data_IF_889749635411
#
_entry.id   IF_889749635411
#
_cell.length_a   1.000
_cell.length_b   1.000
_cell.length_c   1.000
_cell.angle_alpha   90.00
_cell.angle_beta   90.00
_cell.angle_gamma   90.00
#
_symmetry.space_group_name_H-M   'P 1'
#
loop_
_entity.id
_entity.type
_entity.pdbx_description
1 polymer ?
#
# COMPACT_ATOMS: atom_id res chain seq x y z
N UNK A 1 7.42 -10.18 -39.38
CA UNK A 1 8.58 -10.31 -38.62
C UNK A 1 8.18 -9.68 -37.46
N UNK A 2 7.65 -9.46 -36.48
CA UNK A 2 7.42 -8.63 -35.19
C UNK A 2 8.58 -9.24 -34.38
N UNK A 3 9.59 -8.88 -34.52
CA UNK A 3 10.58 -8.67 -33.23
C UNK A 3 10.21 -8.02 -31.80
N UNK A 4 9.37 -9.22 -31.22
CA UNK A 4 8.80 -8.34 -29.95
C UNK A 4 9.88 -8.49 -29.06
N UNK A 5 11.06 -7.65 -29.12
CA UNK A 5 12.20 -7.26 -27.91
C UNK A 5 11.32 -7.10 -26.53
N UNK A 6 11.94 -8.92 -26.21
CA UNK A 6 11.47 -9.28 -24.76
C UNK A 6 12.70 -8.29 -23.75
N UNK A 7 12.13 -7.06 -23.11
CA UNK A 7 12.64 -6.28 -22.23
C UNK A 7 13.03 -7.27 -21.22
N UNK A 8 14.68 -7.36 -20.80
CA UNK A 8 15.44 -8.14 -19.94
C UNK A 8 14.66 -7.28 -18.48
N UNK A 9 14.05 -8.43 -18.59
CA UNK A 9 13.39 -7.85 -16.67
C UNK A 9 14.45 -8.10 -15.95
N UNK A 10 15.32 -6.87 -15.35
CA UNK A 10 16.12 -6.81 -14.90
C UNK A 10 15.96 -7.29 -13.30
N UNK A 11 16.56 -8.00 -12.65
CA UNK A 11 16.66 -8.60 -11.28
C UNK A 11 16.02 -7.52 -10.18
N UNK A 12 14.63 -7.27 -10.66
CA UNK A 12 13.95 -6.02 -9.74
C UNK A 12 13.03 -6.79 -8.58
N UNK A 13 13.60 -6.76 -7.32
CA UNK A 13 12.58 -7.23 -6.59
C UNK A 13 11.99 -6.32 -6.01
N UNK A 14 10.80 -6.40 -5.41
CA UNK A 14 9.38 -5.50 -5.46
C UNK A 14 8.93 -6.12 -4.17
N UNK A 15 8.38 -5.01 -3.32
CA UNK A 15 7.81 -4.95 -2.59
C UNK A 15 6.56 -4.23 -2.33
N UNK A 16 5.25 -5.07 -2.11
CA UNK A 16 4.04 -4.21 -2.27
C UNK A 16 3.59 -4.20 -0.42
N UNK A 17 3.31 -2.89 -0.01
CA UNK A 17 2.79 -2.42 1.00
C UNK A 17 1.71 -2.29 1.00
N UNK A 18 1.05 -3.33 1.67
CA UNK A 18 -0.43 -3.53 2.15
C UNK A 18 -0.45 -2.25 3.03
N UNK A 19 -2.01 -1.26 2.70
CA UNK A 19 -2.27 -0.76 3.57
C UNK A 19 -3.95 -0.94 4.42
N UNK A 20 -4.70 -0.07 4.09
CA UNK A 20 -6.35 -0.35 3.75
C UNK A 20 -6.70 -1.18 2.84
N UNK A 21 -5.96 -1.77 1.67
CA UNK A 21 -6.22 -2.58 0.21
C UNK A 21 -6.08 -3.71 0.85
N UNK A 22 -6.44 -4.80 1.91
CA UNK A 22 -6.24 -5.61 2.13
C UNK A 22 -7.28 -6.69 0.59
N UNK A 23 -6.77 -6.56 -0.11
CA UNK A 23 -7.59 -7.34 -1.30
C UNK A 23 -6.24 -8.24 -2.23
N UNK A 24 -6.48 -9.46 -2.43
CA UNK A 24 -5.92 -9.67 -4.06
C UNK A 24 -6.38 -9.35 -5.83
N UNK A 25 -7.69 -9.32 -5.48
CA UNK A 25 -8.92 -9.00 -6.72
C UNK A 25 -8.80 -7.35 -6.70
N UNK A 26 -8.58 -7.00 -8.16
CA UNK A 26 -8.50 -5.62 -8.61
C UNK A 26 -7.77 -4.99 -7.61
N UNK A 27 -6.24 -4.75 -7.83
CA UNK A 27 -5.60 -4.24 -7.07
C UNK A 27 -4.43 -4.21 -8.14
N UNK A 28 -4.04 -2.39 -8.15
CA UNK A 28 -3.29 -2.43 -9.12
C UNK A 28 -2.00 -2.38 -8.63
N UNK A 29 -1.17 -1.90 -7.31
CA UNK A 29 0.28 -1.85 -7.09
C UNK A 29 0.26 -4.04 -6.93
N UNK A 30 -0.15 -4.77 -7.13
CA UNK A 30 -0.05 -6.08 -6.99
C UNK A 30 0.12 -6.52 -8.40
N UNK A 31 -1.02 -6.38 -9.34
CA UNK A 31 -0.87 -6.69 -10.53
C UNK A 31 0.46 -5.56 -11.06
N UNK A 32 1.06 -4.42 -11.14
CA UNK A 32 2.00 -4.12 -11.99
C UNK A 32 3.45 -4.65 -11.31
N UNK A 33 3.65 -4.83 -10.19
CA UNK A 33 4.48 -5.46 -9.45
C UNK A 33 5.05 -6.95 -9.97
N UNK A 34 3.51 -7.50 -10.17
CA UNK A 34 3.61 -9.37 -10.48
C UNK A 34 4.49 -8.83 -12.09
N UNK A 35 4.14 -8.30 -12.48
CA UNK A 35 4.29 -7.89 -14.50
C UNK A 35 5.57 -7.31 -14.57
N UNK A 36 6.22 -6.83 -13.79
CA UNK A 36 7.69 -5.86 -13.54
C UNK A 36 8.79 -6.56 -12.48
N UNK A 37 8.42 -7.57 -11.45
CA UNK A 37 9.32 -8.07 -11.09
C UNK A 37 9.47 -9.57 -11.04
N UNK A 38 11.13 -10.01 -10.92
CA UNK A 38 11.14 -11.32 -10.49
C UNK A 38 10.83 -11.88 -9.18
N UNK A 39 11.16 -11.41 -8.40
CA UNK A 39 11.16 -11.21 -7.28
C UNK A 39 9.64 -10.15 -6.25
N UNK A 40 9.01 -10.84 -5.82
CA UNK A 40 7.69 -10.09 -5.22
C UNK A 40 7.71 -10.56 -3.63
N UNK A 41 7.06 -9.88 -2.78
CA UNK A 41 6.62 -10.23 -1.68
C UNK A 41 5.54 -9.30 -1.11
N UNK A 42 5.04 -9.14 -0.11
CA UNK A 42 3.93 -8.53 0.15
C UNK A 42 4.48 -7.61 1.97
N UNK A 43 4.08 -6.22 2.37
CA UNK A 43 4.38 -6.61 4.03
C UNK A 43 3.26 -6.14 4.58
N UNK A 44 2.81 -6.19 5.94
CA UNK A 44 1.46 -5.02 6.51
C UNK A 44 2.28 -4.83 7.61
N UNK A 45 2.54 -3.68 8.19
CA UNK A 45 2.96 -2.90 9.22
C UNK A 45 1.48 -2.69 10.54
N UNK A 46 1.54 -3.89 12.04
CA UNK A 46 0.63 -3.22 12.47
C UNK A 46 1.59 -2.08 13.40
N UNK A 47 1.18 -0.49 13.19
CA UNK A 47 1.40 0.22 14.39
C UNK A 47 1.23 0.34 15.50
N UNK A 48 2.01 0.01 16.78
CA UNK A 48 1.62 0.64 17.97
C UNK A 48 1.06 1.77 18.53
N UNK A 49 1.46 2.83 17.79
CA UNK A 49 0.38 3.58 17.53
C UNK A 49 -0.69 4.06 17.64
N UNK A 50 -1.52 3.54 16.81
CA UNK A 50 -2.93 3.01 16.93
C UNK A 50 -3.79 2.53 17.95
N UNK A 51 -3.05 2.16 18.83
CA UNK A 51 -3.83 0.96 20.33
C UNK A 51 -3.49 1.83 21.40
N UNK A 52 -2.65 3.01 20.60
CA UNK A 52 -2.72 4.49 22.03
C UNK A 52 -3.51 4.97 22.10
N UNK A 53 -4.00 5.51 23.42
CA UNK A 53 -5.14 6.59 23.36
C UNK A 53 -4.29 7.85 22.98
N UNK A 54 -5.46 8.42 21.83
CA UNK A 54 -5.21 10.10 21.78
C UNK A 54 -5.27 11.14 22.75
N UNK A 55 -5.50 12.37 22.51
CA UNK A 55 -5.75 13.20 23.00
C UNK A 55 -7.18 13.05 23.84
N UNK A 56 -8.23 12.69 23.35
CA UNK A 56 -9.46 12.54 23.32
C UNK A 56 -9.69 11.08 23.97
N UNK A 57 -9.06 10.41 24.64
CA UNK A 57 -8.96 9.53 25.89
C UNK A 57 -9.20 8.17 24.94
N UNK A 58 -9.20 7.73 23.86
CA UNK A 58 -9.27 6.35 23.07
C UNK A 58 -8.51 6.19 21.90
N UNK A 59 -8.47 4.78 21.55
CA UNK A 59 -7.29 4.15 20.60
C UNK A 59 -7.76 4.72 19.40
N UNK A 60 -7.27 4.76 18.47
CA UNK A 60 -7.97 5.02 16.88
C UNK A 60 -7.87 3.44 16.68
N UNK A 61 -7.76 2.42 17.08
CA UNK A 61 -7.86 1.07 16.39
C UNK A 61 -8.35 0.20 17.92
N UNK A 62 -9.79 0.38 17.96
CA UNK A 62 -10.74 -0.83 18.34
C UNK A 62 -10.42 -2.32 18.41
N UNK A 63 -10.57 -3.18 19.69
CA UNK A 63 -10.41 -4.62 19.60
C UNK A 63 -11.08 -5.10 18.09
N UNK A 64 -12.64 -4.56 17.99
CA UNK A 64 -13.90 -4.88 16.87
C UNK A 64 -12.72 -4.81 15.20
N UNK A 65 -12.15 -3.71 15.20
CA UNK A 65 -11.13 -3.34 13.94
C UNK A 65 -9.75 -4.00 14.06
N UNK A 66 -9.23 -4.47 15.01
CA UNK A 66 -8.30 -5.31 15.03
C UNK A 66 -8.51 -6.44 14.48
N UNK A 67 -9.50 -7.05 15.34
CA UNK A 67 -9.93 -8.86 15.05
C UNK A 67 -10.05 -8.70 13.17
N UNK A 68 -11.09 -7.77 13.13
CA UNK A 68 -11.27 -7.53 11.82
C UNK A 68 -10.20 -7.64 10.29
N UNK A 69 -8.99 -6.88 10.87
CA UNK A 69 -7.91 -6.80 10.40
C UNK A 69 -6.84 -8.41 10.22
N UNK A 70 -6.80 -8.10 11.59
CA UNK A 70 -6.07 -9.93 11.67
C UNK A 70 -6.40 -11.21 10.71
N UNK A 71 -8.10 -11.04 10.67
CA UNK A 71 -8.81 -11.81 9.94
C UNK A 71 -8.96 -11.57 8.34
N UNK A 72 -8.79 -9.88 7.73
CA UNK A 72 -8.27 -10.23 6.50
C UNK A 72 -7.27 -10.25 5.99
N UNK A 73 -5.79 -10.10 7.17
CA UNK A 73 -4.80 -10.65 7.03
C UNK A 73 -4.39 -11.42 6.76
N UNK A 74 -5.18 -12.59 7.55
CA UNK A 74 -5.34 -14.26 7.03
C UNK A 74 -5.59 -14.80 5.68
N UNK A 75 -6.50 -14.44 5.48
CA UNK A 75 -7.25 -14.63 4.22
C UNK A 75 -6.04 -13.90 3.13
N UNK A 76 -5.90 -12.61 3.16
CA UNK A 76 -5.13 -12.05 2.22
C UNK A 76 -3.56 -13.08 2.17
N UNK A 77 -3.36 -13.23 3.14
CA UNK A 77 -2.07 -14.51 3.05
C UNK A 77 -2.06 -15.63 2.36
N UNK A 78 -3.39 -16.25 2.44
CA UNK A 78 -3.46 -17.77 1.97
C UNK A 78 -3.94 -17.29 0.56
N UNK A 79 -4.60 -16.23 0.35
CA UNK A 79 -4.33 -15.54 -1.28
C UNK A 79 -3.45 -15.40 -2.08
N UNK A 80 -2.53 -14.59 -1.44
CA UNK A 80 -1.60 -14.47 -2.08
C UNK A 80 -0.26 -14.94 -2.01
N UNK A 81 -0.45 -16.77 -0.94
CA UNK A 81 0.23 -17.88 -0.96
C UNK A 81 -0.40 -18.64 -2.29
N UNK A 82 -1.15 -18.43 -2.69
CA UNK A 82 -1.95 -19.26 -4.55
C UNK A 82 -1.18 -18.34 -5.34
N UNK A 83 -0.43 -17.70 -4.99
CA UNK A 83 0.23 -17.12 -6.36
C UNK A 83 1.60 -17.04 -5.73
N UNK A 84 2.40 -17.64 -5.57
CA UNK A 84 3.44 -17.68 -5.09
C UNK A 84 4.23 -16.53 -4.47
N UNK A 85 3.51 -15.29 -3.53
CA UNK A 85 4.09 -14.20 -3.05
C UNK A 85 3.81 -14.37 -1.36
N UNK A 86 4.89 -14.13 -0.96
CA UNK A 86 4.65 -14.48 0.74
C UNK A 86 4.59 -12.93 1.31
N UNK A 87 3.33 -13.03 1.86
CA UNK A 87 2.81 -11.83 2.99
C UNK A 87 3.92 -11.76 4.71
N UNK A 88 4.71 -10.90 4.23
CA UNK A 88 5.07 -10.57 5.75
C UNK A 88 3.99 -9.97 6.81
N UNK A 89 4.30 -9.71 7.93
CA UNK A 89 3.77 -9.22 8.80
C UNK A 89 4.35 -8.82 9.94
N UNK A 90 4.47 -7.19 10.27
CA UNK A 90 5.38 -6.54 11.45
C UNK A 90 4.72 -6.27 12.51
N UNK A 91 4.91 -5.98 13.75
CA UNK A 91 4.94 -4.75 14.36
C UNK A 91 5.82 -4.11 14.48
N UNK A 92 5.29 -2.55 14.64
CA UNK A 92 6.47 -1.64 14.66
C UNK A 92 5.95 -0.27 13.84
N UNK A 93 6.54 1.09 13.97
CA UNK A 93 6.04 1.92 12.77
C UNK A 93 6.66 1.92 11.42
N UNK A 94 5.80 1.67 10.61
CA UNK A 94 5.47 1.63 9.16
C UNK A 94 7.46 1.80 8.39
N UNK A 95 7.28 3.43 9.08
CA UNK A 95 8.69 3.68 8.07
C UNK A 95 9.79 3.25 8.60
N UNK A 96 9.87 2.65 9.96
CA UNK A 96 11.17 1.93 10.07
C UNK A 96 11.03 0.46 9.70
N UNK A 97 10.50 -0.01 9.74
CA UNK A 97 10.13 -1.61 9.75
C UNK A 97 10.23 -1.79 8.08
N UNK A 98 9.56 -0.88 7.23
CA UNK A 98 10.13 -0.85 5.64
C UNK A 98 11.19 -0.84 5.51
N UNK A 99 11.62 0.26 6.13
CA UNK A 99 13.30 0.52 5.27
C UNK A 99 14.17 -0.65 5.81
N UNK A 100 14.16 -1.11 7.11
CA UNK A 100 14.64 -1.75 7.68
C UNK A 100 14.92 -2.70 6.93
N UNK A 101 13.63 -3.36 6.47
CA UNK A 101 13.32 -4.42 5.28
C UNK A 101 13.62 -4.24 3.40
N UNK A 102 13.73 -3.17 3.39
CA UNK A 102 14.31 -2.84 2.00
C UNK A 102 15.80 -2.84 1.92
N UNK A 103 16.76 -3.08 2.73
CA UNK A 103 17.80 -2.50 3.39
C UNK A 103 17.84 -4.39 2.93
N UNK A 104 17.60 -4.66 3.36
CA UNK A 104 17.81 -6.81 4.09
C UNK A 104 17.93 -7.46 3.37
N UNK A 105 16.65 -7.15 2.45
CA UNK A 105 16.21 -7.56 1.34
C UNK A 105 16.87 -7.48 -0.17
N UNK A 106 17.20 -6.03 -0.10
CA UNK A 106 17.90 -5.52 -1.31
C UNK A 106 16.80 -5.69 -2.52
N UNK A 107 15.46 -4.88 -1.74
CA UNK A 107 14.45 -4.04 -2.27
C UNK A 107 14.65 -3.11 -3.65
N UNK A 108 14.17 -3.22 -4.71
CA UNK A 108 14.47 -1.92 -5.98
C UNK A 108 13.38 -1.11 -5.94
N UNK A 109 12.35 -1.49 -5.47
CA UNK A 109 10.72 -1.10 -6.16
C UNK A 109 10.13 -1.26 -4.85
N UNK A 110 8.86 -0.44 -4.69
CA UNK A 110 8.11 -0.25 -3.60
C UNK A 110 6.90 -0.05 -4.32
N UNK A 111 5.88 -1.02 -3.90
CA UNK A 111 4.42 -0.58 -4.40
C UNK A 111 3.63 -0.24 -3.56
N UNK A 112 2.97 1.37 -3.39
CA UNK A 112 1.91 1.14 -2.38
C UNK A 112 0.48 2.08 -2.49
N UNK A 113 -0.66 2.15 -1.74
CA UNK A 113 -1.66 2.88 -2.52
C UNK A 113 -1.52 4.37 -1.72
N UNK A 114 -1.80 5.71 -2.57
CA UNK A 114 -1.87 6.77 -2.46
C UNK A 114 -2.78 7.32 -1.77
N UNK A 115 -2.74 7.56 -0.32
CA UNK A 115 -4.08 7.89 0.38
C UNK A 115 -4.06 9.23 0.99
N UNK A 116 -5.10 9.44 1.54
CA UNK A 116 -5.56 10.69 1.73
C UNK A 116 -5.06 11.90 2.79
N UNK A 117 -5.33 10.69 4.11
CA UNK A 117 -5.49 11.46 5.37
C UNK A 117 -3.86 12.07 5.71
N UNK A 118 -4.18 13.04 6.36
CA UNK A 118 -2.42 13.96 6.77
C UNK A 118 -1.26 13.06 7.68
N UNK A 119 -2.28 11.50 8.34
CA UNK A 119 -1.37 10.86 9.13
C UNK A 119 -0.56 9.85 7.83
N UNK A 120 -1.31 9.72 6.99
CA UNK A 120 -1.40 8.37 6.22
C UNK A 120 -0.06 9.09 5.34
N UNK A 121 0.27 10.26 4.77
CA UNK A 121 1.15 10.84 4.25
C UNK A 121 2.14 11.36 4.81
N UNK A 122 1.93 11.47 6.19
CA UNK A 122 3.05 11.82 6.89
C UNK A 122 3.90 10.35 7.26
N UNK A 123 3.00 9.26 7.36
CA UNK A 123 4.25 8.26 7.44
C UNK A 123 4.62 7.85 5.92
N UNK A 124 4.32 8.12 4.97
CA UNK A 124 4.97 8.28 3.76
C UNK A 124 5.95 8.83 3.25
N UNK A 125 5.69 10.33 4.37
CA UNK A 125 7.01 10.81 4.17
C UNK A 125 7.95 10.64 4.91
N UNK A 126 8.06 10.02 6.07
CA UNK A 126 8.96 9.96 7.11
C UNK A 126 9.32 8.30 6.16
N UNK A 127 8.48 7.50 5.95
CA UNK A 127 9.22 6.40 4.76
C UNK A 127 10.46 7.03 3.68
N UNK A 128 10.01 7.81 3.01
CA UNK A 128 10.75 8.83 1.79
C UNK A 128 11.83 9.06 2.44
N UNK A 129 11.60 9.85 3.58
CA UNK A 129 13.13 10.27 4.49
C UNK A 129 14.41 8.75 4.62
N UNK A 130 13.78 8.13 4.81
CA UNK A 130 14.73 6.95 5.48
C UNK A 130 14.87 5.85 4.28
N UNK A 131 14.57 5.73 3.45
CA UNK A 131 14.88 5.35 2.55
C UNK A 131 16.17 5.76 1.31
N UNK A 132 16.65 5.12 0.55
CA UNK A 132 17.82 5.44 -0.43
C UNK A 132 17.05 6.04 -1.77
N UNK A 133 17.66 7.00 -2.40
CA UNK A 133 17.31 7.39 -3.59
C UNK A 133 17.46 6.66 -4.80
N UNK A 134 17.41 5.26 -4.64
CA UNK A 134 17.93 4.66 -5.95
C UNK A 134 16.85 3.39 -5.33
N UNK A 135 15.65 3.76 -4.63
CA UNK A 135 14.48 2.63 -4.26
C UNK A 135 13.60 3.63 -5.24
N UNK A 136 12.33 2.58 -6.33
CA UNK A 136 11.58 3.15 -6.89
C UNK A 136 10.75 3.31 -6.19
N UNK A 137 9.51 4.11 -6.35
CA UNK A 137 8.21 4.20 -5.61
C UNK A 137 7.71 4.57 -7.05
N UNK A 138 6.55 3.30 -6.84
CA UNK A 138 5.41 3.12 -7.66
C UNK A 138 4.05 3.25 -6.50
N UNK A 139 3.32 4.61 -6.77
CA UNK A 139 1.98 4.67 -5.96
C UNK A 139 0.99 4.19 -7.35
N UNK A 140 -0.08 4.16 -6.61
CA UNK A 140 -1.17 3.90 -7.23
C UNK A 140 -2.44 4.22 -6.67
N UNK A 141 -3.50 4.76 -6.90
CA UNK A 141 -4.94 4.92 -6.69
C UNK A 141 -6.24 3.90 -6.67
N UNK A 142 -6.82 3.27 -5.64
CA UNK A 142 -7.67 2.31 -5.66
C UNK A 142 -8.73 2.47 -5.10
N UNK A 143 -9.16 3.76 -4.50
CA UNK A 143 -10.04 3.80 -3.20
C UNK A 143 -10.95 4.07 -3.91
N UNK A 144 -11.24 5.27 -4.98
CA UNK A 144 -12.63 5.74 -5.40
C UNK A 144 -13.15 4.59 -6.98
N UNK A 145 -14.43 5.07 -7.11
CA UNK A 145 -14.86 5.06 -8.81
C UNK A 145 -14.40 5.35 -9.48
N UNK A 146 -14.20 6.75 -9.38
CA UNK A 146 -13.54 8.09 -9.79
C UNK A 146 -11.80 8.27 -9.45
N UNK A 147 -10.86 8.80 -10.54
CA UNK A 147 -9.76 9.01 -10.26
C UNK A 147 -9.74 10.50 -10.21
N UNK A 148 -9.42 11.44 -8.41
CA UNK A 148 -9.49 12.61 -8.08
C UNK A 148 -9.38 13.36 -9.47
N UNK A 149 -8.15 13.58 -9.72
CA UNK A 149 -7.86 14.11 -10.98
C UNK A 149 -8.87 14.03 -12.38
N UNK A 150 -9.94 13.13 -12.34
CA UNK A 150 -11.12 12.96 -13.36
C UNK A 150 -12.22 13.78 -12.87
N UNK A 151 -11.85 14.39 -11.88
CA UNK A 151 -13.39 15.36 -11.26
C UNK A 151 -12.73 16.96 -11.14
N UNK A 152 -13.47 17.58 -11.88
CA UNK A 152 -13.19 19.00 -12.26
C UNK A 152 -14.00 19.60 -11.03
N UNK A 153 -13.36 20.03 -10.09
CA UNK A 153 -14.00 20.37 -8.54
C UNK A 153 -14.73 21.75 -9.14
N UNK A 154 -14.80 22.33 -10.11
CA UNK A 154 -15.54 23.69 -10.58
C UNK A 154 -17.21 23.20 -10.88
N UNK A 155 -17.17 21.82 -10.76
CA UNK A 155 -19.08 21.46 -10.89
C UNK A 155 -18.77 20.70 -9.70
N UNK A 156 -18.61 20.50 -8.67
CA UNK A 156 -18.87 20.33 -7.43
C UNK A 156 -19.76 21.45 -6.97
N UNK A 157 -20.83 20.87 -6.68
CA UNK A 157 -21.37 22.19 -5.62
C UNK A 157 -21.62 21.43 -4.03
N UNK A 158 -21.67 22.38 -3.06
CA UNK A 158 -21.42 22.50 -1.97
C UNK A 158 -22.84 21.79 -1.17
N UNK A 159 -23.74 22.03 -1.71
CA UNK A 159 -24.90 21.18 -1.72
C UNK A 159 -25.31 19.95 -2.32
N UNK A 160 -25.01 18.87 -1.98
CA UNK A 160 -25.82 16.80 -2.64
C UNK A 160 -26.41 16.94 -3.32
N UNK A 161 -27.81 18.11 -3.18
CA UNK A 161 -28.73 18.06 -4.36
C UNK A 161 -28.74 18.75 -5.88
N UNK A 162 -27.74 19.45 -5.63
CA UNK A 162 -27.47 20.01 -6.81
C UNK A 162 -26.39 19.19 -7.30
N UNK A 163 -25.35 18.42 -6.49
CA UNK A 163 -24.22 17.33 -7.07
C UNK A 163 -24.98 16.41 -7.56
N UNK A 164 -26.36 15.82 -7.00
CA UNK A 164 -26.73 14.35 -7.75
C UNK A 164 -27.61 14.74 -9.27
N UNK A 165 -27.71 15.97 -9.46
CA UNK A 165 -28.70 16.12 -11.00
C UNK A 165 -27.65 16.23 -11.51
#
# INVERSE_FOLDING_TARGET
MLNTVAKDVEDVSSLVWFRNDLRVLDHTGLTKASKNSKRLCGIYCFDPKLFINNKLGFPKMSAFRASFILESIKELKIELLKKNISLIVKIGEPNKVISEFIEEHNINCIYFQDEWTEEENSEERLLLNNIGSNIKLEKYFDQFLYHPSDVDQSFVSDVFTSFRK
#
